data_IF_166916078737
#
_entry.id   IF_166916078737
#
_cell.length_a   1.000
_cell.length_b   1.000
_cell.length_c   1.000
_cell.angle_alpha   90.00
_cell.angle_beta   90.00
_cell.angle_gamma   90.00
#
_symmetry.space_group_name_H-M   'P 1'
#
loop_
_entity.id
_entity.type
_entity.pdbx_description
1 polymer ?
#
# COMPACT_ATOMS: atom_id res chain seq x y z
N UNK A 1 -48.63 -21.54 1.86
CA UNK A 1 -47.99 -21.96 2.53
C UNK A 1 -46.27 -22.03 1.76
N UNK A 2 -45.50 -21.07 2.75
CA UNK A 2 -43.91 -20.78 2.59
C UNK A 2 -43.24 -21.80 1.04
N UNK A 3 -42.75 -20.44 1.04
CA UNK A 3 -40.66 -20.61 0.24
C UNK A 3 -39.95 -19.29 1.06
N UNK A 4 -39.88 -19.26 2.15
CA UNK A 4 -38.83 -18.68 2.52
C UNK A 4 -37.80 -18.64 2.45
N UNK A 5 -37.11 -17.49 1.49
CA UNK A 5 -35.95 -17.42 0.62
C UNK A 5 -34.91 -16.78 1.67
N UNK A 6 -33.82 -18.05 2.19
CA UNK A 6 -33.22 -17.57 3.38
C UNK A 6 -32.15 -16.97 3.09
N UNK A 7 -32.87 -15.16 3.24
CA UNK A 7 -31.18 -14.31 2.94
C UNK A 7 -30.20 -14.33 4.51
N UNK A 8 -29.16 -15.16 3.62
CA UNK A 8 -27.91 -15.40 4.43
C UNK A 8 -27.22 -14.12 4.57
N UNK A 9 -27.28 -13.32 5.85
CA UNK A 9 -26.25 -12.36 6.23
C UNK A 9 -25.00 -12.04 5.25
N UNK A 10 -24.34 -11.14 4.73
CA UNK A 10 -23.55 -11.09 4.20
C UNK A 10 -22.41 -11.17 5.26
N UNK A 11 -21.33 -11.94 4.97
CA UNK A 11 -20.30 -12.21 5.61
C UNK A 11 -19.49 -10.92 6.35
N UNK A 12 -19.16 -10.61 7.42
CA UNK A 12 -18.37 -9.26 7.57
C UNK A 12 -17.23 -9.57 7.23
N UNK A 13 -16.10 -9.01 6.71
CA UNK A 13 -14.98 -8.88 6.06
C UNK A 13 -13.79 -8.79 6.98
N UNK A 14 -12.53 -9.39 6.95
CA UNK A 14 -12.08 -9.90 7.77
C UNK A 14 -10.86 -8.86 8.11
N UNK A 15 -10.16 -7.99 9.27
CA UNK A 15 -9.18 -7.43 9.41
C UNK A 15 -8.39 -7.55 7.90
N UNK A 16 -7.48 -8.39 7.77
CA UNK A 16 -6.72 -8.57 6.31
C UNK A 16 -7.22 -7.93 5.54
N UNK A 17 -8.11 -8.51 5.26
CA UNK A 17 -9.47 -7.55 3.71
C UNK A 17 -9.97 -6.24 4.05
N UNK A 18 -10.12 -5.68 5.19
CA UNK A 18 -10.25 -4.14 5.09
C UNK A 18 -8.65 -3.68 5.01
N UNK A 19 -7.85 -3.89 5.76
CA UNK A 19 -6.64 -3.65 5.34
C UNK A 19 -6.04 -3.41 3.93
N UNK A 20 -6.33 -4.64 2.79
CA UNK A 20 -6.36 -4.69 1.82
C UNK A 20 -6.74 -3.22 0.54
N UNK A 21 -8.28 -3.17 1.06
CA UNK A 21 -9.06 -2.67 0.69
C UNK A 21 -8.28 -0.94 0.93
N UNK A 22 -7.84 -0.70 2.38
CA UNK A 22 -7.54 0.37 2.30
C UNK A 22 -6.09 0.88 1.59
N UNK A 23 -5.26 -0.25 1.55
CA UNK A 23 -4.00 0.10 0.40
C UNK A 23 -5.22 0.48 -1.02
N UNK A 24 -5.72 -0.32 -1.50
CA UNK A 24 -6.10 0.35 -2.97
C UNK A 24 -6.86 1.74 -2.65
N UNK A 25 -7.66 2.19 -1.94
CA UNK A 25 -7.67 3.06 -1.55
C UNK A 25 -6.80 4.36 -1.41
N UNK A 26 -6.06 4.32 -0.37
CA UNK A 26 -4.78 4.76 -0.66
C UNK A 26 -3.80 4.73 -1.97
N UNK A 27 -3.85 4.05 -2.53
CA UNK A 27 -3.20 4.29 -3.74
C UNK A 27 -4.15 5.17 -4.51
N UNK A 28 -5.65 4.97 -4.70
CA UNK A 28 -6.50 6.07 -5.52
C UNK A 28 -6.34 6.95 -5.22
N UNK A 29 -6.06 7.43 -3.51
CA UNK A 29 -6.28 9.36 -2.79
C UNK A 29 -4.75 9.75 -3.72
N UNK A 30 -3.26 8.87 -3.55
CA UNK A 30 -2.25 9.57 -3.29
C UNK A 30 -1.99 9.55 -5.18
N UNK A 31 -3.00 8.94 -5.91
CA UNK A 31 -3.05 9.25 -7.41
C UNK A 31 -3.91 10.29 -7.46
N UNK A 32 -5.10 10.83 -7.00
CA UNK A 32 -5.69 11.55 -7.01
C UNK A 32 -4.97 13.50 -6.55
N UNK A 33 -3.68 12.87 -5.50
CA UNK A 33 -2.92 13.94 -4.79
C UNK A 33 -1.89 14.68 -5.69
N UNK A 34 -1.62 13.52 -6.76
CA UNK A 34 -0.56 13.62 -7.67
C UNK A 34 -0.62 14.54 -8.91
N UNK A 35 -2.52 14.19 -9.15
CA UNK A 35 -2.82 14.76 -10.34
C UNK A 35 -3.40 16.32 -9.91
N UNK A 36 -3.80 16.36 -8.05
CA UNK A 36 -4.69 17.55 -8.78
C UNK A 36 -4.15 18.14 -7.28
N UNK A 37 -4.43 19.69 -7.46
CA UNK A 37 -3.76 20.17 -6.60
C UNK A 37 -4.56 20.82 -5.67
N UNK A 38 -5.04 19.52 -5.57
CA UNK A 38 -6.18 19.97 -3.98
C UNK A 38 -5.42 18.94 -2.73
N UNK A 39 -5.18 19.86 -1.80
CA UNK A 39 -5.09 19.60 -0.33
C UNK A 39 -5.10 17.97 0.08
N UNK A 40 -4.31 17.02 0.64
CA UNK A 40 -4.25 15.45 1.13
C UNK A 40 -5.68 15.83 2.40
N UNK A 41 -5.71 16.62 2.67
CA UNK A 41 -7.17 16.45 4.09
C UNK A 41 -8.26 16.49 3.11
N UNK A 42 -8.41 17.25 2.47
CA UNK A 42 -9.73 17.24 1.01
C UNK A 42 -10.11 15.78 0.75
N UNK A 43 -8.89 15.52 0.15
CA UNK A 43 -9.23 13.78 -0.42
C UNK A 43 -9.18 13.06 0.52
N UNK A 44 -8.51 13.27 1.64
CA UNK A 44 -9.07 12.24 2.77
C UNK A 44 -9.92 12.27 3.01
N UNK A 45 -10.98 13.53 3.80
CA UNK A 45 -11.70 13.82 3.42
C UNK A 45 -13.22 13.18 2.63
N UNK A 46 -12.98 13.11 1.49
CA UNK A 46 -13.98 12.44 0.48
C UNK A 46 -13.62 10.97 0.75
N UNK A 47 -12.99 10.61 0.93
CA UNK A 47 -12.20 8.73 1.13
C UNK A 47 -13.35 8.13 2.25
N UNK A 48 -13.26 9.04 3.55
CA UNK A 48 -14.25 8.90 4.84
C UNK A 48 -15.55 9.58 4.96
N UNK A 49 -16.12 10.69 3.88
CA UNK A 49 -16.90 10.83 4.11
C UNK A 49 -18.59 9.65 3.90
N UNK A 50 -17.80 8.39 3.42
CA UNK A 50 -18.74 7.11 3.35
C UNK A 50 -18.99 6.24 4.68
N UNK A 51 -20.36 6.93 5.10
CA UNK A 51 -20.90 5.68 6.24
C UNK A 51 -20.52 4.02 6.37
N UNK A 52 -20.30 3.73 5.27
CA UNK A 52 -19.79 2.81 5.22
C UNK A 52 -18.58 2.01 6.20
N UNK A 53 -19.30 1.98 7.37
CA UNK A 53 -18.08 1.51 8.64
C UNK A 53 -17.24 0.06 8.50
N UNK A 54 -17.76 -0.99 7.15
CA UNK A 54 -17.56 -1.97 7.12
C UNK A 54 -16.83 -2.04 5.40
N UNK A 55 -16.21 -0.74 4.86
CA UNK A 55 -15.67 -0.23 3.48
C UNK A 55 -14.28 -1.22 3.60
N UNK A 56 -13.29 -0.45 4.69
CA UNK A 56 -12.14 -0.68 4.32
C UNK A 56 -11.74 -0.37 6.02
N UNK A 57 -10.21 -0.68 6.33
CA UNK A 57 -9.81 -0.21 7.56
C UNK A 57 -9.20 1.26 7.63
N UNK A 58 -10.11 2.30 7.90
CA UNK A 58 -10.57 3.66 7.77
C UNK A 58 -9.21 4.46 8.39
N UNK A 59 -8.72 3.58 9.80
CA UNK A 59 -7.73 4.27 10.75
C UNK A 59 -6.17 3.95 9.49
N UNK A 60 -6.24 2.88 9.38
CA UNK A 60 -5.29 2.84 8.70
C UNK A 60 -4.87 3.41 6.97
N UNK A 61 -5.82 3.46 6.55
CA UNK A 61 -5.95 4.25 5.27
C UNK A 61 -5.43 5.63 5.65
N UNK A 62 -5.64 6.04 6.60
CA UNK A 62 -5.18 7.74 6.90
C UNK A 62 -3.72 7.80 7.42
N UNK A 63 -3.81 6.67 8.42
CA UNK A 63 -2.14 6.42 8.54
C UNK A 63 -1.38 6.57 7.98
N UNK A 64 -1.52 5.50 6.39
CA UNK A 64 -0.66 5.07 5.27
C UNK A 64 -0.87 6.71 4.59
N UNK A 65 -1.90 7.09 4.04
CA UNK A 65 -2.42 7.73 2.90
C UNK A 65 -1.25 9.21 3.55
N UNK A 66 -1.73 9.87 4.63
CA UNK A 66 -0.93 11.32 5.42
C UNK A 66 0.32 10.57 5.37
N UNK A 67 0.82 9.36 6.05
CA UNK A 67 1.93 9.06 6.62
C UNK A 67 3.00 9.26 5.45
N UNK A 68 2.32 8.89 3.91
CA UNK A 68 2.93 8.88 2.69
C UNK A 68 2.87 10.50 2.27
N UNK A 69 2.33 11.52 2.57
CA UNK A 69 1.86 12.42 1.85
C UNK A 69 3.03 13.68 2.64
N UNK A 70 2.96 13.03 4.12
CA UNK A 70 4.05 13.96 4.93
C UNK A 70 5.47 13.73 4.65
N UNK A 71 6.16 12.14 4.30
CA UNK A 71 7.36 11.75 4.29
C UNK A 71 7.77 11.82 2.82
N UNK A 72 7.01 12.19 2.37
CA UNK A 72 7.60 12.45 0.71
C UNK A 72 9.10 12.71 0.21
N UNK A 73 9.58 13.74 0.81
CA UNK A 73 11.53 14.02 0.73
C UNK A 73 11.83 12.86 1.24
N UNK A 74 12.01 11.88 2.74
CA UNK A 74 12.67 11.11 3.11
C UNK A 74 12.05 9.67 2.59
N UNK A 75 10.72 9.38 2.04
CA UNK A 75 11.02 8.10 1.31
C UNK A 75 11.15 8.42 -0.19
N UNK A 76 11.41 9.03 -1.09
CA UNK A 76 12.28 9.67 -2.23
C UNK A 76 13.81 9.16 -1.55
N UNK A 77 14.27 9.94 -0.92
CA UNK A 77 15.71 9.35 -0.31
C UNK A 77 16.03 7.86 -0.22
N UNK A 78 15.01 7.20 0.25
CA UNK A 78 15.12 5.82 0.24
C UNK A 78 14.99 4.85 -0.81
N UNK A 79 14.51 5.25 -1.98
CA UNK A 79 14.05 5.04 -2.47
C UNK A 79 14.65 4.73 -3.91
N UNK A 80 15.25 6.06 -4.26
CA UNK A 80 16.47 6.45 -5.09
C UNK A 80 17.89 5.67 -5.17
N UNK A 81 18.20 5.04 -4.30
CA UNK A 81 19.28 4.09 -3.94
C UNK A 81 18.64 2.57 -4.81
N UNK A 82 17.41 2.44 -4.70
CA UNK A 82 16.96 1.16 -5.43
C UNK A 82 16.45 1.23 -6.69
N UNK A 83 16.67 2.31 -7.33
CA UNK A 83 15.85 2.32 -8.98
C UNK A 83 17.23 2.73 -9.48
N UNK A 84 17.27 2.11 -10.58
CA UNK A 84 17.97 2.38 -12.33
C UNK A 84 17.85 3.83 -13.38
N UNK A 85 17.27 4.72 -12.57
CA UNK A 85 16.48 6.06 -13.46
C UNK A 85 15.92 7.29 -12.44
N UNK A 86 15.62 8.41 -12.65
CA UNK A 86 15.04 9.36 -11.57
C UNK A 86 14.07 8.97 -10.93
N UNK A 87 13.19 9.03 -10.20
CA UNK A 87 12.47 8.66 -9.41
C UNK A 87 11.22 9.37 -10.01
N UNK A 88 11.65 10.81 -10.99
CA UNK A 88 10.37 11.59 -11.35
C UNK A 88 10.08 10.71 -12.84
N UNK A 89 10.90 10.04 -13.56
CA UNK A 89 10.43 9.07 -14.67
C UNK A 89 9.89 7.80 -14.45
N UNK A 90 9.54 7.73 -13.45
CA UNK A 90 8.99 6.38 -12.53
C UNK A 90 7.18 6.45 -13.29
N UNK A 91 6.48 5.38 -14.12
CA UNK A 91 5.61 5.65 -13.79
C UNK A 91 4.08 6.36 -12.93
N UNK A 92 3.51 7.06 -12.41
CA UNK A 92 2.83 7.57 -11.29
C UNK A 92 2.46 6.30 -10.12
N UNK A 93 1.81 5.58 -11.00
CA UNK A 93 1.31 3.90 -10.34
C UNK A 93 2.22 3.22 -9.91
N UNK A 94 3.23 2.57 -10.25
CA UNK A 94 4.43 2.34 -10.02
C UNK A 94 5.36 3.48 -8.67
N UNK A 95 5.11 4.38 -8.79
CA UNK A 95 6.07 5.53 -8.12
C UNK A 95 5.35 5.21 -6.73
N UNK A 96 3.64 5.66 -6.62
CA UNK A 96 2.75 5.73 -5.47
C UNK A 96 2.62 4.50 -4.58
N UNK A 97 2.65 3.31 -5.41
CA UNK A 97 3.05 2.07 -4.65
C UNK A 97 4.55 1.38 -4.18
N UNK A 98 5.38 2.33 -4.42
CA UNK A 98 6.91 1.86 -4.31
C UNK A 98 6.87 2.95 -2.96
N UNK A 99 6.36 4.83 -2.79
CA UNK A 99 6.18 5.27 -1.76
C UNK A 99 5.60 4.33 -0.81
N UNK A 100 3.96 4.25 -0.74
CA UNK A 100 3.28 3.12 0.06
C UNK A 100 3.94 1.87 0.74
N UNK A 101 4.70 1.33 -0.11
CA UNK A 101 5.46 0.05 0.37
C UNK A 101 6.95 0.64 1.12
N UNK A 102 7.37 1.48 1.10
CA UNK A 102 8.66 2.48 1.81
C UNK A 102 8.42 2.38 2.84
N UNK A 103 7.54 3.56 3.13
CA UNK A 103 6.25 3.74 4.38
C UNK A 103 6.15 2.67 5.04
N UNK A 104 5.24 1.31 4.43
CA UNK A 104 4.64 0.62 5.45
C UNK A 104 6.49 0.09 5.77
N UNK A 105 7.42 -0.52 4.98
CA UNK A 105 8.15 -1.03 5.55
C UNK A 105 9.07 -0.41 6.60
N UNK A 106 9.09 1.05 6.78
CA UNK A 106 9.91 1.82 7.69
C UNK A 106 8.65 1.76 9.21
N UNK A 107 7.54 2.26 8.95
CA UNK A 107 6.77 2.73 10.18
C UNK A 107 5.92 1.09 10.51
N UNK A 108 5.54 0.41 9.72
CA UNK A 108 4.77 -0.78 9.78
C UNK A 108 5.13 -1.91 10.30
N UNK A 109 6.17 -1.87 11.48
CA UNK A 109 6.86 -3.26 12.37
C UNK A 109 5.70 -4.61 12.54
N UNK A 110 4.97 -4.12 12.79
CA UNK A 110 3.55 -4.92 13.04
C UNK A 110 3.03 -5.49 11.62
N UNK A 111 3.53 -5.51 10.54
CA UNK A 111 3.31 -5.96 9.00
C UNK A 111 5.06 -6.53 8.91
N UNK A 112 4.77 -8.10 8.57
CA UNK A 112 6.36 -8.62 8.29
C UNK A 112 6.17 -8.13 6.37
N UNK A 113 7.97 -7.81 6.56
CA UNK A 113 8.24 -7.32 5.00
C UNK A 113 7.70 -8.01 3.86
N UNK A 114 7.24 -9.05 3.95
CA UNK A 114 6.77 -10.24 2.60
C UNK A 114 5.66 -9.62 2.65
N UNK A 115 4.29 -9.67 3.56
CA UNK A 115 3.04 -8.82 3.24
C UNK A 115 3.01 -7.53 2.44
N UNK A 116 4.21 -6.84 3.17
CA UNK A 116 3.87 -5.11 2.83
C UNK A 116 4.79 -5.42 1.02
N UNK A 117 5.67 -5.76 0.45
CA UNK A 117 6.13 -6.78 -0.77
C UNK A 117 5.23 -6.79 -1.52
N UNK A 118 3.95 -8.40 -0.90
CA UNK A 118 3.14 -8.65 -2.05
C UNK A 118 2.07 -8.16 -1.98
N UNK A 119 1.46 -7.61 -0.97
CA UNK A 119 0.17 -6.57 -1.25
C UNK A 119 0.78 -5.17 -2.08
N UNK A 120 1.77 -4.99 -2.28
CA UNK A 120 2.24 -3.68 -3.10
C UNK A 120 2.66 -4.69 -4.90
N UNK A 121 3.03 -5.71 -4.76
CA UNK A 121 2.78 -6.07 -5.76
C UNK A 121 1.93 -6.64 -6.77
N UNK A 122 0.41 -7.16 -5.66
CA UNK A 122 -1.23 -7.29 -6.56
C UNK A 122 -1.28 -5.57 -6.38
N UNK A 123 -1.44 -4.62 -5.86
CA UNK A 123 -1.22 -3.16 -6.29
C UNK A 123 -0.74 -3.10 -7.72
N UNK A 124 0.18 -3.12 -8.07
CA UNK A 124 0.95 -2.66 -9.00
C UNK A 124 0.48 -3.88 -10.50
N UNK A 125 -0.12 -5.63 -10.33
CA UNK A 125 -1.03 -6.00 -11.51
C UNK A 125 -2.29 -5.57 -11.68
N UNK A 126 -3.00 -4.88 -10.30
CA UNK A 126 -4.58 -4.64 -10.68
C UNK A 126 -4.45 -3.05 -11.41
N UNK A 127 -3.53 -1.93 -10.77
CA UNK A 127 -3.50 -1.19 -11.44
C UNK A 127 -2.11 -0.08 -12.64
N UNK A 128 -1.00 -0.69 -12.46
CA UNK A 128 0.40 -0.47 -13.23
C UNK A 128 -0.03 -1.48 -14.49
N UNK A 129 1.00 -1.00 -15.17
CA UNK A 129 1.36 -0.99 -16.52
C UNK A 129 1.72 -2.57 -17.02
N UNK A 130 2.11 -3.69 -17.98
CA UNK A 130 2.46 -4.40 -18.30
C UNK A 130 3.67 -4.67 -17.45
N UNK A 131 4.38 -5.40 -17.05
CA UNK A 131 5.51 -5.90 -15.96
C UNK A 131 5.48 -4.81 -14.94
N UNK A 132 5.00 -3.95 -14.44
CA UNK A 132 4.76 -3.03 -13.30
C UNK A 132 5.58 -3.71 -12.15
N UNK A 133 4.70 -4.83 -12.18
CA UNK A 133 4.46 -5.27 -10.80
C UNK A 133 6.27 -6.10 -10.32
N UNK A 134 6.82 -6.26 -11.77
CA UNK A 134 8.26 -6.98 -11.65
C UNK A 134 9.22 -6.08 -11.03
N UNK A 135 8.76 -4.62 -11.61
CA UNK A 135 9.46 -3.46 -11.19
C UNK A 135 9.71 -3.08 -9.73
N UNK A 136 8.12 -2.97 -9.32
CA UNK A 136 7.62 -3.16 -7.33
C UNK A 136 8.46 -3.86 -6.95
N UNK A 137 8.43 -5.07 -7.04
CA UNK A 137 8.83 -6.27 -6.52
C UNK A 137 10.53 -5.86 -6.03
N UNK A 138 11.38 -5.74 -7.43
CA UNK A 138 12.68 -5.57 -7.23
C UNK A 138 12.76 -4.39 -6.48
N UNK A 139 12.16 -3.20 -6.74
CA UNK A 139 12.44 -2.18 -5.50
C UNK A 139 12.33 -2.20 -3.93
N UNK A 140 11.25 -2.66 -3.61
CA UNK A 140 10.89 -3.28 -2.26
C UNK A 140 11.88 -3.92 -2.09
N UNK A 141 12.02 -5.42 -2.21
CA UNK A 141 12.71 -6.48 -2.12
C UNK A 141 14.01 -5.76 -1.94
N UNK A 142 14.48 -4.84 -2.84
CA UNK A 142 16.21 -4.44 -2.31
C UNK A 142 15.96 -3.23 -0.96
N UNK A 143 15.01 -2.36 -1.05
CA UNK A 143 14.66 -1.66 0.31
C UNK A 143 14.67 -2.43 1.46
N UNK A 144 13.72 -3.69 1.50
CA UNK A 144 13.71 -4.26 2.88
C UNK A 144 14.99 -5.16 3.20
N UNK A 145 16.27 -4.90 2.52
CA UNK A 145 17.15 -5.61 2.74
C UNK A 145 18.17 -4.29 3.85
N UNK A 146 17.58 -2.95 3.89
CA UNK A 146 18.09 -2.06 4.17
C UNK A 146 17.29 -1.85 5.51
N UNK A 147 15.73 -1.56 5.33
CA UNK A 147 15.11 -1.38 6.56
C UNK A 147 14.46 -2.29 7.50
N UNK A 148 14.70 -3.68 7.21
CA UNK A 148 14.22 -4.78 7.59
C UNK A 148 14.97 -5.82 8.04
N UNK A 149 16.18 -5.32 7.56
CA UNK A 149 17.55 -6.34 7.69
C UNK A 149 17.36 -7.33 8.85
N UNK A 150 17.05 -7.26 9.61
CA UNK A 150 16.66 -8.47 10.94
C UNK A 150 15.86 -9.52 10.48
N UNK A 151 14.62 -9.19 9.84
CA UNK A 151 13.40 -9.96 9.75
C UNK A 151 14.27 -10.82 7.97
N UNK A 152 14.72 -10.13 7.19
CA UNK A 152 15.53 -10.85 6.21
C UNK A 152 16.63 -11.82 5.93
N UNK A 153 17.53 -11.48 7.73
CA UNK A 153 18.54 -12.42 7.78
C UNK A 153 18.01 -13.62 8.69
N UNK A 154 17.07 -13.28 9.37
CA UNK A 154 16.49 -14.62 10.22
C UNK A 154 15.93 -15.55 9.04
N UNK A 155 15.02 -14.98 8.38
CA UNK A 155 14.47 -15.98 7.16
C UNK A 155 15.82 -16.60 6.00
N UNK A 156 16.81 -15.88 5.57
CA UNK A 156 17.69 -16.46 5.22
C UNK A 156 18.80 -17.94 5.85
N UNK A 157 18.67 -17.80 6.90
CA UNK A 157 19.07 -18.93 7.83
C UNK A 157 18.16 -19.85 7.80
N UNK A 158 18.61 -21.16 7.35
CA UNK A 158 18.26 -22.63 6.90
C UNK A 158 17.85 -23.01 8.47
N UNK A 159 16.81 -22.95 8.86
CA UNK A 159 16.10 -23.59 10.23
C UNK A 159 16.92 -25.37 9.82
N UNK A 160 17.78 -24.90 11.00
CA UNK A 160 18.41 -26.53 11.29
C UNK A 160 17.64 -27.77 11.45
#
# INVERSE_FOLDING_TARGET
>A
MSTGQSDKPARKASPVELRRRARRYGLQALYQWHMAHTAPYEIEAQFLSNDELDRFDQVYFSELFRGVADDVQPLDALLEPCVDRPLKELDPIEYAICRMGAWELKHRLDIPYRVVINEAVELAKAFGGTDGHKFVNRVLDRLSGTLRKAEVDARRTPRK
#
